data_IF_414698301469
#
_entry.id   IF_414698301469
#
_cell.length_a   1.000
_cell.length_b   1.000
_cell.length_c   1.000
_cell.angle_alpha   90.00
_cell.angle_beta   90.00
_cell.angle_gamma   90.00
#
_symmetry.space_group_name_H-M   'P 1'
#
loop_
_entity.id
_entity.type
_entity.pdbx_description
1 polymer ?
#
# COMPACT_ATOMS: atom_id res chain seq x y z
N UNK A 1 3.46 -15.02 5.71
CA UNK A 1 3.38 -13.70 6.45
C UNK A 1 3.75 -12.44 5.54
N UNK A 2 4.42 -12.71 4.26
CA UNK A 2 4.97 -11.60 3.11
C UNK A 2 3.97 -11.20 1.71
N UNK A 3 3.33 -12.68 1.67
CA UNK A 3 2.71 -12.33 0.49
C UNK A 3 1.44 -10.99 0.62
N UNK A 4 0.39 -11.51 1.68
CA UNK A 4 -0.69 -10.78 1.79
C UNK A 4 -0.50 -9.11 1.78
N UNK A 5 0.85 -9.34 3.28
CA UNK A 5 1.32 -7.88 3.60
C UNK A 5 1.92 -7.07 2.31
N UNK A 6 3.02 -7.44 1.70
CA UNK A 6 3.12 -7.38 0.71
C UNK A 6 1.88 -6.62 -0.79
N UNK A 7 0.91 -7.52 -1.10
CA UNK A 7 -0.31 -7.13 -1.71
C UNK A 7 -0.75 -5.08 -1.01
N UNK A 8 -1.04 -5.76 -0.23
CA UNK A 8 -1.28 -4.59 0.64
C UNK A 8 -0.84 -3.11 0.89
N UNK A 9 1.24 -3.15 0.80
CA UNK A 9 2.20 -2.69 0.59
C UNK A 9 2.53 -1.71 -0.66
N UNK A 10 2.25 -2.47 -1.82
CA UNK A 10 1.80 -1.81 -3.23
C UNK A 10 0.28 -1.24 -3.38
N UNK A 11 -1.03 -1.68 -2.69
CA UNK A 11 -1.47 -0.72 -2.67
C UNK A 11 -1.47 0.43 -1.91
N UNK A 12 -1.11 0.81 -0.86
CA UNK A 12 -0.59 1.98 -0.57
C UNK A 12 0.40 2.75 -1.26
N UNK A 13 1.01 2.39 -2.20
CA UNK A 13 1.78 3.05 -3.53
C UNK A 13 1.28 3.59 -4.54
N UNK A 14 0.01 3.18 -4.61
CA UNK A 14 -1.43 3.14 -5.49
C UNK A 14 -0.52 3.31 -7.22
N UNK A 15 0.51 1.85 -7.15
CA UNK A 15 0.54 0.77 -7.99
C UNK A 15 -0.61 0.08 -8.22
N UNK A 16 -0.96 -0.32 -9.71
CA UNK A 16 -2.09 -1.32 -10.26
C UNK A 16 -1.29 -2.92 -9.48
N UNK A 17 -2.42 -3.90 -9.05
CA UNK A 17 -1.90 -4.95 -8.52
C UNK A 17 -0.71 -5.63 -9.20
N UNK A 18 -0.51 -5.51 -10.28
CA UNK A 18 0.48 -5.72 -11.74
C UNK A 18 2.13 -5.51 -10.96
N UNK A 19 2.49 -4.09 -10.06
CA UNK A 19 3.63 -3.87 -10.05
C UNK A 19 3.86 -4.08 -8.28
N UNK A 20 2.69 -5.09 -7.63
CA UNK A 20 3.29 -5.64 -6.17
C UNK A 20 4.89 -6.99 -6.61
N UNK A 21 4.73 -7.39 -7.74
CA UNK A 21 5.67 -8.06 -8.37
C UNK A 21 7.01 -7.00 -7.91
N UNK A 22 7.49 -6.21 -8.19
CA UNK A 22 8.58 -5.23 -8.40
C UNK A 22 8.57 -5.21 -6.72
N UNK A 23 7.96 -5.02 -5.87
CA UNK A 23 8.35 -5.21 -4.34
C UNK A 23 8.94 -6.08 -3.79
N UNK A 24 7.95 -7.39 -4.44
CA UNK A 24 8.44 -8.55 -4.28
C UNK A 24 9.92 -9.09 -4.21
N UNK A 25 10.12 -8.64 -5.64
CA UNK A 25 11.68 -8.77 -6.43
C UNK A 25 12.69 -8.04 -5.80
N UNK A 26 12.00 -6.69 -5.29
CA UNK A 26 13.49 -5.67 -4.58
C UNK A 26 13.35 -6.29 -3.03
N UNK A 27 12.20 -6.88 -2.23
CA UNK A 27 12.38 -7.97 -1.42
C UNK A 27 13.52 -9.29 -1.41
N UNK A 28 13.71 -9.53 -2.42
CA UNK A 28 14.17 -11.32 -2.76
C UNK A 28 15.80 -10.46 -3.42
N UNK A 29 15.94 -9.31 -3.85
CA UNK A 29 17.71 -8.90 -3.98
C UNK A 29 18.11 -8.46 -3.01
N UNK A 30 16.91 -7.27 -1.91
CA UNK A 30 17.49 -7.11 -0.51
C UNK A 30 17.83 -8.40 0.20
N UNK A 31 17.52 -9.77 -0.06
CA UNK A 31 17.61 -10.53 0.94
C UNK A 31 19.15 -11.19 0.35
N UNK A 32 19.14 -11.12 -0.91
CA UNK A 32 20.51 -11.57 -1.26
C UNK A 32 21.65 -10.59 -0.59
N UNK A 33 21.55 -9.33 -1.15
CA UNK A 33 22.50 -8.43 -1.17
C UNK A 33 22.52 -8.12 1.04
N UNK A 34 21.70 -8.84 2.18
CA UNK A 34 21.55 -8.81 3.38
C UNK A 34 22.10 -10.49 3.79
N UNK A 35 21.77 -11.44 3.14
CA UNK A 35 22.45 -12.18 3.34
C UNK A 35 24.33 -12.63 3.07
N UNK A 36 24.46 -11.36 2.49
CA UNK A 36 25.94 -11.41 2.44
C UNK A 36 26.94 -10.16 3.42
N UNK A 37 25.92 -9.45 3.94
CA UNK A 37 26.31 -8.73 4.92
C UNK A 37 25.87 -8.98 6.28
N UNK A 38 25.32 -10.11 6.45
CA UNK A 38 25.19 -10.22 7.79
C UNK A 38 24.93 -9.27 8.98
N UNK A 39 23.82 -8.45 8.62
CA UNK A 39 23.31 -6.91 9.28
C UNK A 39 21.59 -7.45 8.98
N UNK A 40 21.00 -8.06 9.96
CA UNK A 40 19.43 -8.48 10.29
C UNK A 40 18.55 -7.82 10.45
N UNK A 41 18.54 -6.63 11.19
CA UNK A 41 18.00 -5.78 12.09
C UNK A 41 16.30 -4.83 11.54
N UNK A 42 16.50 -4.49 9.88
CA UNK A 42 15.77 -3.65 9.49
C UNK A 42 14.49 -4.46 8.38
N UNK A 43 13.66 -5.06 8.69
CA UNK A 43 12.87 -6.03 8.19
C UNK A 43 11.94 -5.18 7.24
N UNK A 44 11.06 -4.06 8.29
CA UNK A 44 10.03 -3.16 8.21
C UNK A 44 10.08 -2.29 7.63
N UNK A 45 11.15 -1.42 6.91
CA UNK A 45 11.28 -0.63 5.88
C UNK A 45 10.77 -0.68 4.31
N UNK A 46 10.25 -1.99 4.21
CA UNK A 46 9.59 -1.51 2.92
C UNK A 46 7.96 -1.34 2.67
N UNK A 47 7.34 -0.81 4.19
CA UNK A 47 6.09 -0.50 4.00
C UNK A 47 6.33 1.27 4.06
N UNK A 48 7.40 1.62 4.35
CA UNK A 48 8.14 3.08 4.23
C UNK A 48 8.35 3.80 2.85
N UNK A 49 8.79 2.47 2.25
CA UNK A 49 9.42 3.00 0.94
C UNK A 49 8.58 2.98 0.19
N UNK A 50 7.36 2.05 0.20
CA UNK A 50 6.28 2.44 -0.57
C UNK A 50 5.35 3.49 -0.63
N UNK A 51 4.87 3.52 0.53
CA UNK A 51 4.67 5.04 0.64
C UNK A 51 5.17 6.43 0.30
N UNK A 52 6.40 6.49 0.41
CA UNK A 52 7.55 7.11 0.02
C UNK A 52 7.19 7.68 -1.85
N UNK A 53 7.27 6.02 -2.65
CA UNK A 53 7.14 5.77 -3.85
C UNK A 53 5.98 6.27 -4.48
N UNK A 54 4.88 6.02 -3.64
CA UNK A 54 3.58 6.31 -3.58
C UNK A 54 3.06 7.75 -3.67
N UNK A 55 3.82 8.63 -2.67
CA UNK A 55 3.98 10.32 -3.00
C UNK A 55 4.65 10.72 -4.20
N UNK A 56 5.53 10.00 -4.45
CA UNK A 56 6.15 10.78 -5.75
C UNK A 56 5.44 10.47 -7.03
N UNK A 57 4.94 9.51 -7.32
CA UNK A 57 4.31 8.82 -7.92
C UNK A 57 3.00 10.03 -8.29
N UNK A 58 1.94 10.18 -6.97
CA UNK A 58 0.73 11.09 -7.17
C UNK A 58 1.28 12.92 -7.58
N UNK A 59 2.80 12.93 -6.96
CA UNK A 59 2.93 14.77 -7.78
C UNK A 59 3.57 14.65 -9.07
N UNK A 60 4.44 13.74 -9.81
CA UNK A 60 4.65 13.46 -11.21
C UNK A 60 3.54 13.31 -11.89
N UNK A 61 2.19 12.07 -11.29
CA UNK A 61 1.44 11.81 -12.60
C UNK A 61 0.29 11.98 -11.34
N UNK A 62 -0.41 13.33 -11.12
CA UNK A 62 -1.47 13.17 -10.55
C UNK A 62 -2.61 12.50 -11.98
N UNK A 63 -3.48 11.99 -11.03
CA UNK A 63 -4.34 10.94 -11.42
C UNK A 63 -6.06 12.20 -12.05
N UNK A 64 -5.79 12.91 -12.80
CA UNK A 64 -6.81 13.16 -13.54
C UNK A 64 -7.97 12.96 -13.38
N UNK A 65 -8.87 13.24 -12.32
CA UNK A 65 -10.21 13.18 -11.81
C UNK A 65 -11.19 12.49 -13.52
N UNK A 66 -10.87 11.43 -13.48
CA UNK A 66 -12.46 11.02 -14.61
C UNK A 66 -13.58 11.76 -14.56
N UNK A 67 -13.70 12.54 -14.27
CA UNK A 67 -14.82 12.96 -14.81
C UNK A 67 -15.28 12.74 -15.67
N UNK A 68 -16.04 11.46 -16.44
CA UNK A 68 -16.21 10.88 -17.43
C UNK A 68 -17.64 10.46 -16.84
N UNK A 69 -18.63 11.07 -16.58
CA UNK A 69 -19.71 11.28 -16.56
C UNK A 69 -20.00 11.11 -18.35
N UNK A 70 -20.12 9.64 -18.12
CA UNK A 70 -20.68 8.55 -19.32
C UNK A 70 -21.74 8.11 -18.70
N UNK A 71 -22.55 8.45 -18.14
CA UNK A 71 -23.98 8.64 -17.82
C UNK A 71 -24.47 9.14 -18.94
N UNK A 72 -24.11 9.04 -20.55
CA UNK A 72 -24.95 9.62 -21.76
C UNK A 72 -25.82 8.24 -21.87
N UNK A 73 -27.56 8.95 -21.31
CA UNK A 73 -28.08 8.02 -21.65
C UNK A 73 -28.12 7.28 -23.15
N UNK A 74 -27.88 5.88 -23.14
CA UNK A 74 -28.22 5.08 -24.42
C UNK A 74 -29.63 4.75 -25.30
N UNK A 75 -29.69 6.21 -25.44
CA UNK A 75 -31.01 6.56 -26.55
C UNK A 75 -30.57 7.20 -27.62
N UNK A 76 -30.93 6.65 -28.82
CA UNK A 76 -30.70 7.05 -30.28
C UNK A 76 -29.63 7.51 -30.69
N UNK A 77 -28.67 6.40 -32.07
CA UNK A 77 -28.78 6.88 -33.11
C UNK A 77 -27.75 8.24 -33.44
N UNK A 78 -26.36 8.13 -33.99
CA UNK A 78 -26.13 7.87 -35.32
C UNK A 78 -24.56 8.01 -34.83
N UNK A 79 -23.75 7.53 -36.33
CA UNK A 79 -22.13 7.30 -36.12
C UNK A 79 -21.26 8.58 -36.20
N UNK A 80 -20.12 8.48 -35.74
CA UNK A 80 -18.88 8.77 -35.79
C UNK A 80 -18.03 8.00 -34.59
N UNK A 81 -16.97 8.23 -35.95
CA UNK A 81 -15.54 6.87 -35.20
C UNK A 81 -14.86 7.48 -33.44
N UNK A 82 -15.56 7.50 -32.44
CA UNK A 82 -15.16 8.02 -31.18
C UNK A 82 -14.15 5.96 -30.99
N UNK A 83 -13.34 5.51 -31.47
CA UNK A 83 -12.67 4.15 -30.83
C UNK A 83 -11.57 4.52 -30.71
N UNK A 84 -10.58 5.74 -30.92
CA UNK A 84 -9.60 5.85 -31.05
C UNK A 84 -9.12 7.03 -29.50
N UNK A 85 -10.01 7.57 -28.95
CA UNK A 85 -10.26 8.28 -27.84
C UNK A 85 -9.92 7.76 -26.47
N UNK A 86 -10.71 6.28 -26.33
CA UNK A 86 -10.82 5.62 -24.97
C UNK A 86 -9.87 4.75 -24.59
N UNK A 87 -9.29 4.43 -25.40
CA UNK A 87 -7.91 3.00 -25.52
C UNK A 87 -6.58 3.79 -24.96
N UNK A 88 -6.49 5.27 -25.26
CA UNK A 88 -5.14 5.87 -25.50
C UNK A 88 -4.84 6.40 -24.26
N UNK A 89 -5.55 6.83 -22.90
CA UNK A 89 -5.11 7.03 -21.82
C UNK A 89 -4.48 6.04 -20.50
N UNK A 90 -5.33 5.12 -20.33
CA UNK A 90 -5.33 3.98 -19.41
C UNK A 90 -3.95 3.13 -19.91
N UNK A 91 -3.93 2.38 -20.95
CA UNK A 91 -2.31 2.26 -21.51
C UNK A 91 -1.19 3.43 -21.20
N UNK A 92 -1.83 4.27 -21.74
CA UNK A 92 -0.73 5.39 -21.36
C UNK A 92 0.28 5.16 -20.00
N UNK A 93 -0.70 5.73 -19.27
CA UNK A 93 -0.83 6.11 -17.40
C UNK A 93 0.09 5.09 -16.56
N UNK A 94 0.11 3.60 -17.44
CA UNK A 94 0.52 2.24 -16.71
C UNK A 94 1.96 2.39 -17.37
N UNK A 95 2.37 2.34 -18.54
CA UNK A 95 3.71 2.75 -18.98
C UNK A 95 4.25 3.78 -18.45
N UNK A 96 4.36 5.02 -18.39
CA UNK A 96 4.42 5.90 -17.48
C UNK A 96 4.72 5.92 -15.81
N UNK A 97 4.00 5.26 -15.46
CA UNK A 97 4.07 4.58 -13.59
C UNK A 97 5.05 3.69 -14.04
N UNK A 98 5.19 2.69 -14.53
CA UNK A 98 6.17 1.61 -14.56
C UNK A 98 7.63 2.80 -14.73
N UNK A 99 7.54 3.18 -15.79
CA UNK A 99 9.12 3.86 -15.98
C UNK A 99 9.47 4.90 -15.25
N UNK A 100 8.42 5.59 -14.61
CA UNK A 100 8.51 7.01 -13.31
C UNK A 100 9.43 5.97 -12.29
N UNK A 101 8.96 4.94 -11.60
CA UNK A 101 8.93 3.58 -10.53
C UNK A 101 10.37 2.97 -10.96
N UNK A 102 10.66 2.85 -12.31
CA UNK A 102 11.76 2.26 -12.48
C UNK A 102 12.86 3.16 -12.19
N UNK A 103 12.96 4.04 -12.87
CA UNK A 103 13.45 5.26 -12.96
C UNK A 103 13.96 5.68 -11.52
N UNK A 104 13.14 5.74 -10.71
CA UNK A 104 13.20 5.78 -8.82
C UNK A 104 13.75 4.85 -8.28
N UNK A 105 13.68 3.83 -8.64
CA UNK A 105 14.24 2.93 -8.18
C UNK A 105 15.85 2.69 -8.70
N UNK A 106 15.82 2.26 -9.33
CA UNK A 106 17.22 2.92 -10.42
C UNK A 106 18.29 4.04 -9.63
N UNK A 107 17.85 5.19 -9.74
CA UNK A 107 18.12 5.99 -8.82
C UNK A 107 18.18 5.76 -7.49
N UNK A 108 17.74 5.54 -6.21
CA UNK A 108 17.34 4.88 -5.17
C UNK A 108 19.15 3.83 -5.20
N UNK A 109 19.18 2.94 -6.10
CA UNK A 109 20.22 2.36 -6.04
C UNK A 109 21.63 2.74 -6.45
N UNK A 110 21.62 3.79 -7.07
CA UNK A 110 22.56 4.36 -7.52
C UNK A 110 23.08 5.03 -6.14
N UNK A 111 22.15 5.53 -5.16
CA UNK A 111 22.64 6.41 -4.33
C UNK A 111 22.81 5.34 -2.97
N UNK A 112 22.32 4.30 -3.22
CA UNK A 112 22.75 3.12 -2.18
C UNK A 112 24.11 2.61 -2.03
N UNK A 113 24.52 2.42 -3.62
CA UNK A 113 25.44 1.89 -4.15
C UNK A 113 26.85 3.20 -3.62
N UNK A 114 26.60 4.32 -3.86
CA UNK A 114 27.36 5.28 -3.66
C UNK A 114 27.66 5.47 -2.20
N UNK A 115 26.69 5.50 -1.15
CA UNK A 115 26.62 5.45 0.24
C UNK A 115 27.33 4.20 0.78
N UNK A 116 27.66 2.88 -0.30
CA UNK A 116 28.32 1.92 -0.04
C UNK A 116 29.56 1.52 -0.41
N UNK A 117 30.04 2.76 -1.50
CA UNK A 117 31.10 2.59 -1.37
C UNK A 117 32.44 4.15 -0.42
N UNK A 118 31.42 4.67 -0.41
CA UNK A 118 32.02 5.54 0.62
C UNK A 118 31.96 5.24 1.95
N UNK A 119 31.39 4.18 2.31
CA UNK A 119 31.15 3.69 3.82
C UNK A 119 30.51 4.99 4.49
N UNK A 120 29.46 5.11 3.89
CA UNK A 120 28.36 6.25 4.71
C UNK A 120 27.81 5.30 5.74
N UNK A 121 27.91 4.21 5.51
CA UNK A 121 27.20 3.53 6.94
C UNK A 121 27.24 3.78 8.35
N UNK A 122 28.32 4.49 8.50
CA UNK A 122 28.30 5.20 9.98
C UNK A 122 27.46 6.19 10.35
N UNK A 123 26.44 6.93 9.21
CA UNK A 123 25.71 7.83 9.26
C UNK A 123 24.18 6.93 9.38
N UNK A 124 24.20 5.92 9.25
CA UNK A 124 22.62 5.38 9.82
C UNK A 124 23.26 5.15 11.44
N UNK A 125 24.37 4.76 11.91
CA UNK A 125 24.65 4.47 13.26
C UNK A 125 24.34 6.09 14.23
N UNK A 126 24.82 6.82 13.94
CA UNK A 126 24.57 8.26 14.14
C UNK A 126 22.79 8.73 14.40
N UNK A 127 21.99 8.33 13.35
CA UNK A 127 21.00 8.56 13.75
C UNK A 127 20.75 8.11 15.09
N UNK A 128 19.49 8.81 16.33
CA UNK A 128 19.53 8.59 17.59
C UNK A 128 18.16 7.20 17.16
N UNK A 129 18.21 6.46 18.12
CA UNK A 129 16.88 5.03 18.34
C UNK A 129 15.61 6.18 18.03
N UNK A 130 15.69 7.35 19.18
CA UNK A 130 14.93 7.92 19.20
C UNK A 130 14.47 9.13 17.79
N UNK A 131 15.12 9.37 17.06
CA UNK A 131 14.28 10.20 15.71
C UNK A 131 13.86 8.54 15.21
N UNK A 132 14.40 7.61 15.12
CA UNK A 132 14.16 6.09 14.30
C UNK A 132 12.75 5.73 14.82
N UNK A 133 12.87 5.79 15.79
CA UNK A 133 11.08 5.63 16.91
C UNK A 133 10.29 6.72 16.54
N UNK A 134 10.41 8.31 16.48
CA UNK A 134 9.42 9.18 16.67
C UNK A 134 8.95 8.93 14.60
N UNK A 135 10.10 8.56 13.62
CA UNK A 135 9.98 8.94 12.76
C UNK A 135 8.72 7.33 12.09
N UNK A 136 9.24 6.31 13.15
CA UNK A 136 8.80 5.57 12.71
C UNK A 136 6.92 5.40 13.25
N UNK A 137 6.74 5.72 14.63
CA UNK A 137 5.35 6.53 14.85
C UNK A 137 4.95 7.34 14.24
N UNK A 138 5.12 8.13 13.50
CA UNK A 138 4.43 9.30 13.02
C UNK A 138 4.05 8.81 11.64
N UNK A 139 5.13 7.80 10.87
CA UNK A 139 4.87 7.02 9.61
C UNK A 139 3.40 6.27 9.74
N UNK A 140 3.54 5.45 10.80
CA UNK A 140 2.34 4.31 11.68
C UNK A 140 1.19 4.90 11.86
N UNK A 141 1.59 6.23 12.08
CA UNK A 141 -0.02 7.49 12.23
C UNK A 141 -0.53 7.85 11.21
N UNK A 142 0.37 8.05 10.18
CA UNK A 142 0.28 8.55 8.86
C UNK A 142 -0.56 7.15 7.83
N UNK A 143 -0.25 6.38 8.11
CA UNK A 143 -0.97 5.09 7.31
C UNK A 143 -1.76 4.68 7.84
N UNK A 144 -1.85 4.60 9.10
CA UNK A 144 -3.48 4.20 9.98
C UNK A 144 -4.56 5.51 9.44
N UNK A 145 -4.66 6.57 9.43
CA UNK A 145 -5.58 7.70 8.80
C UNK A 145 -5.70 6.98 6.82
N UNK A 146 -4.73 6.99 6.35
CA UNK A 146 -4.64 6.36 5.11
C UNK A 146 -5.39 5.16 4.83
N UNK A 147 -5.53 4.70 5.75
CA UNK A 147 -6.22 3.04 5.45
C UNK A 147 -7.52 3.73 5.99
N UNK A 148 -7.82 4.41 6.86
CA UNK A 148 -9.58 4.59 8.05
C UNK A 148 -10.91 4.83 6.49
N UNK A 149 -10.37 5.66 5.47
CA UNK A 149 -11.20 5.42 4.70
C UNK A 149 -11.82 4.30 4.20
N UNK A 150 -10.94 3.29 3.72
CA UNK A 150 -11.16 2.00 3.41
C UNK A 150 -11.97 1.08 4.86
N UNK A 151 -11.45 1.27 6.01
CA UNK A 151 -12.40 0.53 6.98
C UNK A 151 -13.80 1.48 6.60
N UNK A 152 -13.95 2.46 6.55
CA UNK A 152 -15.38 3.23 6.56
C UNK A 152 -16.11 2.65 5.37
N UNK A 153 -15.34 2.96 3.85
CA UNK A 153 -16.12 2.33 3.12
C UNK A 153 -16.13 3.48 2.10
N UNK A 154 -15.69 4.23 2.76
CA UNK A 154 -16.09 5.99 1.29
C UNK A 154 -14.72 6.36 0.63
N UNK A 155 -15.29 6.70 -0.56
CA UNK A 155 -14.25 7.15 -1.44
C UNK A 155 -13.67 8.60 -1.70
N UNK A 156 -12.83 9.44 -0.45
CA UNK A 156 -12.42 10.25 -0.69
C UNK A 156 -11.04 11.02 -0.88
N UNK A 157 -11.16 11.82 -1.63
CA UNK A 157 -10.39 12.54 -2.34
C UNK A 157 -9.29 12.47 -1.33
N UNK A 158 -7.60 12.49 -2.05
CA UNK A 158 -6.05 12.32 -1.08
C UNK A 158 -5.99 14.08 -1.47
N UNK A 159 -5.42 14.05 -0.44
CA UNK A 159 -4.92 15.43 -0.68
C UNK A 159 -2.96 15.37 -0.40
N UNK A 160 -2.85 16.19 -1.15
CA UNK A 160 -1.05 16.54 -1.12
C UNK A 160 -0.66 17.79 -0.73
N UNK A 161 0.95 17.56 -0.07
CA UNK A 161 1.07 19.36 0.28
C UNK A 161 1.54 19.15 1.95
N UNK A 162 1.81 20.41 2.53
CA UNK A 162 2.53 20.43 3.94
C UNK A 162 0.69 20.60 4.56
N UNK A 163 0.87 19.77 5.96
CA UNK A 163 -0.64 19.34 6.56
C UNK A 163 -2.15 18.82 5.68
N UNK A 164 -1.23 17.61 5.01
CA UNK A 164 -2.33 16.94 3.93
C UNK A 164 -2.84 15.83 5.08
N UNK A 165 -2.29 15.66 6.39
CA UNK A 165 -2.81 14.32 7.52
C UNK A 165 -3.96 15.36 7.97
N UNK A 166 -4.04 16.64 8.47
CA UNK A 166 -5.22 17.21 9.25
C UNK A 166 -5.90 17.32 7.50
N UNK A 167 -6.10 17.63 6.60
CA UNK A 167 -7.33 17.84 5.60
C UNK A 167 -7.89 16.49 5.50
N UNK A 168 -6.93 15.02 5.82
CA UNK A 168 -7.41 13.62 5.21
C UNK A 168 -8.21 13.30 6.64
N UNK A 169 -7.81 14.07 7.63
CA UNK A 169 -8.75 13.73 9.35
C UNK A 169 -9.96 14.96 9.14
N UNK A 170 -10.12 15.48 8.65
CA UNK A 170 -11.08 16.61 8.66
C UNK A 170 -12.25 15.62 7.83
N UNK A 171 -11.74 15.34 6.73
CA UNK A 171 -12.58 14.85 5.89
C UNK A 171 -13.11 13.57 6.03
N UNK A 172 -12.10 12.98 6.60
CA UNK A 172 -12.88 11.64 7.56
C UNK A 172 -13.83 11.74 8.59
N UNK A 173 -13.97 12.63 9.39
CA UNK A 173 -14.95 12.83 10.49
C UNK A 173 -16.05 13.64 9.74
N UNK A 174 -16.34 14.02 8.37
CA UNK A 174 -16.97 14.88 7.65
C UNK A 174 -17.38 13.74 7.17
N UNK A 175 -17.58 12.83 6.94
CA UNK A 175 -17.95 11.55 5.82
C UNK A 175 -18.26 10.15 7.12
N UNK A 176 -17.72 10.30 8.08
CA UNK A 176 -18.54 9.27 9.07
C UNK A 176 -20.11 9.02 8.78
N UNK A 177 -21.15 10.28 8.79
CA UNK A 177 -22.48 9.80 8.63
C UNK A 177 -22.95 9.03 6.99
N UNK A 178 -21.57 9.41 6.14
CA UNK A 178 -21.79 8.31 4.77
C UNK A 178 -21.14 7.38 4.49
N UNK A 179 -20.88 6.97 5.87
CA UNK A 179 -20.07 5.46 5.88
C UNK A 179 -21.00 4.16 5.35
N UNK A 180 -20.12 3.45 4.99
CA UNK A 180 -21.05 1.90 4.11
C UNK A 180 -20.75 1.42 5.17
N UNK A 181 -21.70 0.66 6.41
CA UNK A 181 -22.33 0.13 7.29
C UNK A 181 -21.75 -1.51 7.13
N UNK A 182 -21.91 -1.73 5.64
CA UNK A 182 -21.32 -3.54 5.95
C UNK A 182 -19.60 -3.20 5.72
N UNK A 183 -19.33 -2.35 4.85
CA UNK A 183 -17.43 -2.40 5.07
C UNK A 183 -16.85 -1.89 6.52
N UNK A 184 -17.55 -1.16 7.17
CA UNK A 184 -17.59 -1.09 8.72
C UNK A 184 -17.67 -2.71 9.22
N UNK A 185 -18.72 -3.16 9.19
CA UNK A 185 -19.09 -4.35 9.74
C UNK A 185 -18.10 -5.66 9.26
N UNK A 186 -17.08 -5.48 8.23
CA UNK A 186 -17.19 -6.36 7.49
C UNK A 186 -15.00 -6.10 8.03
N UNK A 187 -14.92 -5.10 8.03
CA UNK A 187 -13.37 -4.44 8.40
C UNK A 187 -13.19 -4.79 9.89
N UNK A 188 -14.17 -4.48 10.39
CA UNK A 188 -14.45 -4.37 11.86
C UNK A 188 -14.10 -6.38 12.64
N UNK A 189 -14.73 -7.14 11.64
CA UNK A 189 -14.88 -8.62 12.06
C UNK A 189 -13.58 -8.78 11.68
N UNK A 190 -12.70 -8.70 10.43
CA UNK A 190 -11.10 -8.78 10.09
C UNK A 190 -10.29 -8.57 11.25
N UNK A 191 -10.55 -7.33 11.40
CA UNK A 191 -9.86 -6.63 13.30
C UNK A 191 -9.64 -7.43 14.07
N UNK A 192 -11.13 -7.86 14.81
CA UNK A 192 -11.74 -8.32 15.20
C UNK A 192 -10.54 -10.33 15.49
N UNK A 193 -10.84 -10.73 14.26
CA UNK A 193 -10.52 -11.99 13.93
C UNK A 193 -8.81 -11.92 14.01
N UNK A 194 -8.28 -10.91 13.57
CA UNK A 194 -7.08 -10.61 13.25
C UNK A 194 -6.01 -10.79 14.90
N UNK A 195 -6.87 -9.55 15.53
CA UNK A 195 -6.69 -9.46 17.09
C UNK A 195 -6.29 -10.80 18.04
N UNK A 196 -7.90 -11.69 18.23
CA UNK A 196 -8.24 -12.68 18.88
C UNK A 196 -7.27 -14.01 18.21
N UNK A 197 -7.13 -14.36 16.93
CA UNK A 197 -5.65 -14.94 16.07
C UNK A 197 -4.52 -14.94 16.65
N UNK A 198 -4.04 -13.43 16.95
CA UNK A 198 -2.70 -12.84 16.99
C UNK A 198 -2.77 -13.02 18.46
N UNK A 199 -3.86 -13.06 19.18
CA UNK A 199 -3.40 -12.69 21.03
C UNK A 199 -3.69 -13.86 21.59
N UNK A 200 -4.88 -14.36 21.48
CA UNK A 200 -5.37 -15.55 22.00
C UNK A 200 -4.80 -16.77 21.19
N UNK A 201 -5.07 -17.25 20.14
CA UNK A 201 -5.10 -18.51 19.93
C UNK A 201 -3.28 -18.87 19.61
N UNK A 202 -2.34 -17.50 19.08
CA UNK A 202 -1.17 -18.02 18.91
C UNK A 202 -0.34 -18.39 20.37
N UNK A 203 -0.49 -18.11 21.13
CA UNK A 203 0.27 -18.59 22.40
C UNK A 203 -0.42 -20.28 22.90
N UNK A 204 -1.75 -20.46 22.80
CA UNK A 204 -1.96 -21.77 22.83
C UNK A 204 -1.72 -23.02 21.99
N UNK A 205 -1.17 -22.47 20.08
CA UNK A 205 -0.99 -23.05 19.46
C UNK A 205 0.44 -23.18 19.51
N UNK A 206 0.97 -22.00 20.18
CA UNK A 206 2.94 -22.33 19.81
C UNK A 206 3.43 -23.53 20.91
N UNK A 207 2.29 -23.52 22.04
CA UNK A 207 2.40 -24.88 23.16
C UNK A 207 2.10 -26.01 22.54
N UNK A 208 1.80 -26.19 20.98
CA UNK A 208 1.49 -27.35 20.41
C UNK A 208 2.58 -27.71 19.31
N UNK A 209 2.94 -26.80 18.70
CA UNK A 209 3.47 -26.42 17.26
C UNK A 209 4.52 -25.24 17.43
N UNK A 210 5.87 -25.47 17.05
CA UNK A 210 6.95 -24.52 16.88
C UNK A 210 6.96 -23.62 15.55
N UNK A 211 5.95 -23.89 14.90
CA UNK A 211 5.31 -22.70 13.44
C UNK A 211 5.06 -21.50 14.21
N UNK A 212 5.28 -20.55 13.64
CA UNK A 212 4.08 -19.76 13.50
C UNK A 212 3.20 -19.38 12.49
N UNK A 213 1.71 -19.29 13.39
CA UNK A 213 0.85 -19.51 12.49
C UNK A 213 0.31 -18.13 11.72
N UNK A 214 0.46 -18.04 10.37
CA UNK A 214 -0.05 -16.99 9.78
C UNK A 214 -1.49 -16.45 9.73
N UNK A 215 -2.11 -15.98 10.15
CA UNK A 215 -3.48 -15.37 10.70
C UNK A 215 -4.13 -14.73 9.07
N UNK A 216 -3.32 -13.72 9.12
CA UNK A 216 -3.34 -13.03 7.68
C UNK A 216 -3.63 -13.42 6.70
N UNK A 217 -3.07 -15.03 6.59
CA UNK A 217 -2.97 -15.82 4.67
C UNK A 217 -4.30 -16.06 5.15
N UNK A 218 -4.52 -16.54 6.44
CA UNK A 218 -5.76 -17.56 6.54
C UNK A 218 -7.18 -16.41 6.14
N UNK A 219 -7.12 -15.24 7.37
CA UNK A 219 -7.67 -14.53 6.67
C UNK A 219 -8.71 -14.13 5.56
N UNK A 220 -7.41 -14.24 4.66
CA UNK A 220 -7.58 -13.89 3.28
C UNK A 220 -8.19 -14.71 2.37
N UNK A 221 -7.90 -16.23 3.23
CA UNK A 221 -8.56 -17.37 2.06
C UNK A 221 -10.11 -17.50 2.22
N UNK A 222 -10.15 -17.27 3.78
CA UNK A 222 -11.75 -17.84 4.00
C UNK A 222 -12.63 -16.10 3.34
N UNK A 223 -11.44 -15.03 3.52
CA UNK A 223 -12.57 -13.66 3.24
C UNK A 223 -12.44 -13.75 1.49
N UNK A 224 -11.66 -14.61 0.81
CA UNK A 224 -11.95 -14.70 -1.09
C UNK A 224 -13.35 -16.04 -1.23
N UNK A 225 -12.68 -17.02 0.14
CA UNK A 225 -13.92 -18.02 0.07
C UNK A 225 -15.30 -17.46 0.16
N UNK A 226 -15.45 -16.96 1.01
CA UNK A 226 -17.05 -16.05 1.73
C UNK A 226 -17.16 -15.29 0.35
N UNK A 227 -16.58 -14.84 -0.24
CA UNK A 227 -16.68 -13.41 -1.37
C UNK A 227 -17.52 -14.09 -2.36
N UNK A 228 -16.88 -15.30 -3.25
CA UNK A 228 -16.68 -16.51 -4.27
C UNK A 228 -18.45 -16.90 -4.03
N UNK A 229 -18.57 -17.62 -2.55
CA UNK A 229 -19.91 -18.03 -2.47
C UNK A 229 -21.12 -16.92 -2.20
N UNK A 230 -20.84 -15.63 -2.19
CA UNK A 230 -22.05 -15.08 -1.63
C UNK A 230 -21.55 -13.36 -2.85
N UNK A 231 -22.10 -13.97 -4.27
CA UNK A 231 -21.70 -12.88 -5.54
C UNK A 231 -22.50 -11.86 -4.70
N UNK A 232 -21.36 -10.54 -4.32
CA UNK A 232 -21.95 -9.45 -4.98
C UNK A 232 -20.90 -8.50 -5.61
#
# INVERSE_FOLDING_TARGET
MHVPQGMAYATFGRCGTNLWIIFVILRFINLHVFWYIKTYKYWNILLFASMMVGSVRFRLIPESIDSVNVHSAADGILGSNVTTAINHPLINNNYEVMTLLSTLTFGVGIVQLLMGIFRLSFLTTYMSDALIAGYTTATAAHVLISQLNKVIGVKLPRYNGNGMLFFMLRDIIMAIPNANIMAVAISTFGLAFLYIGKEYINPFVKKRSPLPIPFELLLVIFGILFSTFFKC
#
